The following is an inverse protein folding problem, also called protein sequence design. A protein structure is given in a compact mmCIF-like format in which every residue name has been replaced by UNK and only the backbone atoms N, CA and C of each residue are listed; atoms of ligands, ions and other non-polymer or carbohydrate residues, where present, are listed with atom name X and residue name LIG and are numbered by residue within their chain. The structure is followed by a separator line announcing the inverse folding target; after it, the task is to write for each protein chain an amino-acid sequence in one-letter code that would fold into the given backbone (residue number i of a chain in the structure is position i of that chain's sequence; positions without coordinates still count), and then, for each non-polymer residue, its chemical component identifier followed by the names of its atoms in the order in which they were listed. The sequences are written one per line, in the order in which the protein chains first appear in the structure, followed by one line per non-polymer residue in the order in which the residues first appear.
data_IF_050225414315
#
_entry.id   IF_050225414315
#
_cell.length_a   1.000
_cell.length_b   1.000
_cell.length_c   1.000
_cell.angle_alpha   90.00
_cell.angle_beta   90.00
_cell.angle_gamma   90.00
#
_symmetry.space_group_name_H-M   'P 1'
#
loop_
_entity.id
_entity.type
_entity.pdbx_description
1 polymer ?
#
# COMPACT_ATOMS: atom_id res chain seq x y z
N UNK A 1 3.83 16.73 16.30
CA UNK A 1 4.51 16.31 17.36
C UNK A 1 4.35 14.37 17.46
N UNK A 2 4.05 13.50 16.49
CA UNK A 2 4.24 12.08 16.90
C UNK A 2 5.78 11.95 16.07
N UNK A 3 6.76 11.54 16.33
CA UNK A 3 7.47 11.25 15.55
C UNK A 3 7.77 9.76 15.73
N UNK A 4 6.86 9.28 15.14
CA UNK A 4 7.63 7.82 14.90
C UNK A 4 8.93 7.02 15.05
N UNK A 5 9.56 6.40 15.78
CA UNK A 5 10.80 6.11 15.94
C UNK A 5 11.08 5.76 14.54
N UNK A 6 12.58 6.17 14.25
CA UNK A 6 12.99 6.08 12.55
C UNK A 6 12.26 4.68 11.99
N UNK A 7 10.97 4.66 11.96
CA UNK A 7 10.68 3.48 11.81
C UNK A 7 11.06 2.63 10.26
N UNK A 8 11.73 1.62 11.09
CA UNK A 8 12.38 1.24 9.84
C UNK A 8 11.61 0.57 8.99
N UNK A 9 11.59 0.95 7.80
CA UNK A 9 10.94 0.37 6.73
C UNK A 9 11.43 -0.86 6.40
N UNK A 10 11.72 -2.04 6.94
CA UNK A 10 12.89 -3.30 6.29
C UNK A 10 11.75 -4.08 5.68
N UNK A 11 12.17 -5.18 5.80
CA UNK A 11 12.08 -6.60 4.79
C UNK A 11 10.91 -7.42 5.54
N UNK A 12 10.61 -6.75 7.05
CA UNK A 12 9.47 -7.09 7.94
C UNK A 12 8.38 -6.43 8.44
N UNK A 13 8.71 -5.00 7.40
CA UNK A 13 7.40 -4.22 7.52
C UNK A 13 6.25 -4.13 6.41
N UNK A 14 5.32 -4.10 6.75
CA UNK A 14 3.85 -3.79 5.67
C UNK A 14 3.23 -2.88 6.05
N UNK A 15 3.06 -2.10 5.06
CA UNK A 15 2.51 -1.17 4.87
C UNK A 15 1.38 -0.92 4.39
N UNK A 16 0.29 -0.15 4.85
CA UNK A 16 -0.85 0.07 4.69
C UNK A 16 -1.79 0.96 4.71
N UNK A 17 -2.32 1.62 3.33
CA UNK A 17 -2.62 2.92 3.46
C UNK A 17 -4.29 3.24 2.85
N UNK A 18 -4.82 3.43 3.93
CA UNK A 18 -6.62 3.73 4.10
C UNK A 18 -7.39 4.73 3.89
N UNK A 19 -6.34 6.14 4.09
CA UNK A 19 -7.58 7.29 4.38
C UNK A 19 -8.27 7.79 3.37
N UNK A 20 -7.93 6.93 1.93
CA UNK A 20 -8.05 7.86 0.61
C UNK A 20 -8.31 9.22 0.48
N UNK A 21 -7.58 10.10 1.24
CA UNK A 21 -7.26 11.93 1.19
C UNK A 21 -5.79 11.82 0.76
N UNK A 22 -5.30 11.79 -0.54
CA UNK A 22 -3.79 12.36 -0.83
C UNK A 22 -3.05 12.88 -0.52
N UNK A 23 -4.06 13.96 0.34
CA UNK A 23 -2.53 14.81 1.04
C UNK A 23 -2.13 13.92 2.50
N UNK A 24 -2.76 12.67 3.18
CA UNK A 24 -2.65 12.15 3.85
C UNK A 24 -1.45 10.37 3.26
N UNK A 25 -1.91 9.89 2.17
CA UNK A 25 -1.79 8.70 1.63
C UNK A 25 -0.43 9.06 0.83
N UNK A 26 -0.63 10.51 -0.34
CA UNK A 26 0.63 10.37 -1.28
C UNK A 26 1.68 10.13 -0.34
N UNK A 27 1.79 11.32 0.69
CA UNK A 27 3.26 11.34 1.39
C UNK A 27 3.85 10.23 2.17
N UNK A 28 2.52 9.42 2.36
CA UNK A 28 3.05 7.59 2.74
C UNK A 28 3.76 6.57 1.94
N UNK A 29 2.73 7.28 0.83
CA UNK A 29 3.59 6.21 -0.23
C UNK A 29 4.57 6.52 -0.94
N UNK A 30 4.90 7.81 -0.86
CA UNK A 30 6.67 8.25 -1.52
C UNK A 30 7.35 7.95 -0.06
N UNK A 31 7.11 7.55 1.27
CA UNK A 31 8.14 7.35 1.93
C UNK A 31 8.00 5.95 1.87
N UNK A 32 7.25 5.65 1.83
CA UNK A 32 6.44 3.67 1.96
C UNK A 32 7.51 3.15 0.63
N UNK A 33 7.27 3.28 -0.46
CA UNK A 33 7.69 2.70 -2.03
C UNK A 33 8.76 2.59 -2.09
N UNK A 34 10.03 3.63 -1.72
CA UNK A 34 11.25 3.44 -1.85
C UNK A 34 11.84 2.59 -0.74
N UNK A 35 11.36 2.50 0.65
CA UNK A 35 12.22 1.72 1.21
C UNK A 35 12.53 0.27 1.04
N UNK A 36 12.80 -0.69 2.08
CA UNK A 36 13.02 -1.83 2.11
C UNK A 36 11.24 -2.87 2.74
N UNK A 37 10.31 -2.01 2.76
CA UNK A 37 9.12 -2.95 2.59
C UNK A 37 9.00 -3.82 2.23
N UNK A 38 8.75 -4.79 2.89
CA UNK A 38 8.08 -6.32 2.44
C UNK A 38 6.99 -6.27 1.65
N UNK A 39 6.13 -5.09 2.19
CA UNK A 39 4.45 -4.67 1.20
C UNK A 39 4.28 -3.31 1.10
N UNK A 40 3.68 -2.50 0.58
CA UNK A 40 2.98 -1.54 0.60
C UNK A 40 1.96 -1.74 -0.33
N UNK A 41 0.48 -1.38 0.31
CA UNK A 41 -0.58 -1.41 -0.36
C UNK A 41 -1.99 -0.49 0.13
N UNK A 42 -2.50 0.14 -0.98
CA UNK A 42 -3.25 1.08 -0.49
C UNK A 42 -4.92 0.77 -1.21
N UNK A 43 -5.74 1.56 -0.44
CA UNK A 43 -7.01 1.20 -0.04
C UNK A 43 -7.48 2.16 -1.48
N UNK A 44 -8.43 1.37 -2.37
CA UNK A 44 -9.43 2.50 -3.34
C UNK A 44 -9.78 1.56 -4.24
N UNK A 45 -10.84 1.94 -4.70
CA UNK A 45 -11.44 1.37 -6.33
C UNK A 45 -10.31 1.22 -7.33
N UNK A 46 -10.32 0.91 -8.73
CA UNK A 46 -9.36 0.85 -9.82
C UNK A 46 -9.34 1.65 -10.40
N UNK A 47 -10.47 2.92 -10.15
CA UNK A 47 -10.19 4.58 -10.64
C UNK A 47 -9.39 5.35 -9.99
N UNK A 48 -9.73 5.25 -8.90
CA UNK A 48 -8.81 5.65 -7.78
C UNK A 48 -7.33 5.40 -7.40
N UNK A 49 -7.04 4.32 -8.05
CA UNK A 49 -5.61 3.52 -7.76
C UNK A 49 -4.94 4.09 -9.12
N UNK A 50 -5.77 3.99 -10.21
CA UNK A 50 -4.98 4.97 -11.06
C UNK A 50 -5.09 6.15 -11.49
N UNK A 51 -5.81 7.06 -10.68
CA UNK A 51 -5.50 8.28 -10.41
C UNK A 51 -4.05 8.61 -9.20
N UNK A 52 -4.15 7.78 -8.63
CA UNK A 52 -3.42 8.00 -7.27
C UNK A 52 -1.61 7.57 -8.15
N UNK A 53 -1.77 6.73 -9.11
CA UNK A 53 -0.57 5.66 -9.73
C UNK A 53 -0.30 7.90 -10.39
N UNK A 54 -0.71 8.30 -11.26
CA UNK A 54 -1.10 9.19 -11.69
C UNK A 54 -0.55 10.47 -11.06
N UNK A 55 -0.99 10.78 -9.82
CA UNK A 55 -0.11 11.86 -8.53
C UNK A 55 1.23 11.19 -8.58
N UNK A 56 1.51 9.63 -8.11
CA UNK A 56 3.13 9.96 -7.91
C UNK A 56 3.98 10.21 -8.69
N UNK A 57 3.65 9.50 -9.98
CA UNK A 57 4.38 9.49 -11.33
C UNK A 57 4.65 10.90 -11.73
N UNK A 58 3.38 12.03 -11.29
CA UNK A 58 3.75 13.47 -11.37
C UNK A 58 4.86 13.93 -10.38
N UNK A 59 4.56 13.38 -9.16
CA UNK A 59 5.76 13.11 -8.27
C UNK A 59 7.04 13.14 -8.49
N UNK A 60 7.30 12.19 -9.53
CA UNK A 60 9.16 12.10 -9.91
C UNK A 60 8.96 10.70 -9.64
N UNK A 61 8.12 9.63 -9.22
CA UNK A 61 8.17 8.26 -8.97
C UNK A 61 8.51 7.15 -10.53
N UNK A 62 9.57 6.54 -10.06
CA UNK A 62 9.65 6.26 -11.68
C UNK A 62 8.45 4.50 -11.28
N UNK A 63 8.08 4.08 -12.73
CA UNK A 63 7.25 2.91 -12.99
C UNK A 63 7.69 1.60 -11.81
N UNK A 64 9.43 1.53 -12.16
CA UNK A 64 9.68 0.00 -11.21
C UNK A 64 9.22 0.18 -9.96
N UNK A 65 9.54 1.51 -9.33
CA UNK A 65 8.93 1.93 -7.87
C UNK A 65 7.36 1.77 -7.56
N UNK A 66 6.43 2.11 -8.44
CA UNK A 66 5.43 1.52 -8.88
C UNK A 66 4.57 0.72 -8.92
N UNK A 67 5.34 -0.14 -9.36
CA UNK A 67 5.22 -1.85 -9.64
C UNK A 67 5.05 -2.63 -8.46
N UNK A 68 5.65 -2.11 -7.35
CA UNK A 68 5.58 -2.44 -5.98
C UNK A 68 4.37 -2.34 -5.54
N UNK A 69 3.34 -1.60 -5.71
CA UNK A 69 2.27 -1.38 -5.25
C UNK A 69 1.47 -1.68 -5.50
N UNK A 70 0.57 -2.12 -4.57
CA UNK A 70 -0.78 -3.31 -4.11
C UNK A 70 -1.65 -2.18 -4.16
N UNK A 71 -2.73 -1.83 -5.47
CA UNK A 71 -3.66 -1.04 -5.32
C UNK A 71 -4.53 -1.63 -6.68
N UNK A 72 -5.83 -2.12 -6.91
CA UNK A 72 -6.32 -1.64 -4.61
C UNK A 72 -5.66 -3.35 -4.23
N UNK A 73 -5.79 -2.27 -2.84
CA UNK A 73 -5.14 -3.81 -1.92
C UNK A 73 -6.35 -4.82 -1.71
N UNK A 74 -5.73 -5.69 -1.44
CA UNK A 74 -6.53 -7.15 -0.65
C UNK A 74 -6.38 -8.16 -2.06
N UNK A 75 -7.02 -9.64 -1.49
CA UNK A 75 -7.18 -10.16 -2.12
C UNK A 75 -9.01 -10.14 -2.79
N UNK A 76 -9.07 -10.69 -4.26
CA UNK A 76 -10.37 -10.50 -4.44
C UNK A 76 -11.54 -11.59 -3.49
N UNK A 77 -12.35 -11.58 -2.59
CA UNK A 77 -13.03 -12.08 -1.95
C UNK A 77 -14.28 -11.78 -2.10
N UNK A 78 -14.71 -10.81 -2.65
CA UNK A 78 -16.22 -10.67 -2.94
C UNK A 78 -17.02 -9.77 -2.12
N UNK A 79 -16.57 -9.83 -0.90
CA UNK A 79 -17.11 -9.03 -0.02
C UNK A 79 -16.74 -7.58 0.18
N UNK A 80 -17.60 -6.70 0.47
CA UNK A 80 -18.01 -5.08 0.70
C UNK A 80 -17.81 -4.48 1.72
N UNK A 81 -17.87 -5.49 3.22
CA UNK A 81 -17.90 -4.87 4.29
C UNK A 81 -16.71 -4.34 4.95
N UNK A 82 -16.85 -3.69 5.96
CA UNK A 82 -15.00 -3.13 6.59
C UNK A 82 -14.30 -4.48 7.17
N UNK A 83 -15.21 -5.47 7.54
CA UNK A 83 -14.87 -6.69 8.12
C UNK A 83 -13.92 -7.39 6.91
N UNK A 84 -14.93 -7.48 5.74
CA UNK A 84 -14.47 -8.59 4.33
C UNK A 84 -12.73 -7.75 3.48
N UNK A 85 -13.26 -6.35 3.47
CA UNK A 85 -11.69 -5.67 3.40
C UNK A 85 -10.51 -5.60 3.95
N UNK A 86 -11.20 -5.84 5.47
CA UNK A 86 -9.53 -5.91 6.58
C UNK A 86 -9.41 -7.65 6.26
N UNK A 87 -10.00 -8.42 6.19
CA UNK A 87 -9.88 -9.49 6.10
C UNK A 87 -9.16 -9.89 4.84
N UNK A 88 -9.24 -9.37 3.34
CA UNK A 88 -9.27 -9.84 2.29
C UNK A 88 -7.38 -9.01 2.02
N UNK A 89 -7.60 -7.89 2.88
CA UNK A 89 -5.49 -7.35 2.95
C UNK A 89 -5.13 -8.06 3.91
N UNK A 90 -5.43 -8.58 4.98
CA UNK A 90 -4.61 -9.52 5.70
C UNK A 90 -4.54 -11.03 5.47
N UNK A 91 -5.24 -11.56 4.14
CA UNK A 91 -4.81 -12.69 3.53
C UNK A 91 -3.96 -12.20 2.28
N UNK A 92 -4.05 -11.50 2.01
CA UNK A 92 -2.82 -10.93 0.63
C UNK A 92 -1.56 -11.24 1.31
N UNK A 93 -1.83 -10.14 2.58
CA UNK A 93 -0.22 -9.97 3.48
C UNK A 93 -0.07 -11.20 3.87
N UNK A 94 -0.94 -11.97 4.13
CA UNK A 94 -0.04 -14.01 4.64
C UNK A 94 0.27 -14.31 3.59
N UNK A 95 -0.74 -14.54 2.30
CA UNK A 95 -0.22 -15.36 1.20
C UNK A 95 1.38 -14.70 0.52
N UNK A 96 1.55 -13.18 0.52
CA UNK A 96 2.58 -13.19 0.05
C UNK A 96 3.61 -13.07 0.90
N UNK A 97 3.69 -13.52 2.28
CA UNK A 97 4.71 -13.82 3.37
C UNK A 97 5.39 -15.32 2.99
N UNK A 98 4.07 -16.19 3.08
CA UNK A 98 4.81 -17.49 2.59
C UNK A 98 4.90 -17.68 1.85
N UNK A 99 4.21 -17.49 0.38
CA UNK A 99 4.95 -17.24 -0.52
C UNK A 99 7.02 -16.94 -0.77
N UNK A 100 7.42 -16.05 -0.11
CA UNK A 100 8.81 -15.75 0.37
C UNK A 100 9.68 -16.80 1.16
N UNK A 101 9.18 -17.96 1.42
CA UNK A 101 9.73 -19.18 1.83
C UNK A 101 9.36 -20.14 1.07
#
# INVERSE_FOLDING_TARGET
DEVLPDLALDERAYVVVLTHDPKIDDPALQAALPSRAAYVGALGSRRTAQKRRDRLVAAGMSEETLNRLHAPIGLPLGGQSTGEIALSILAEIVQLRNNRG
#
